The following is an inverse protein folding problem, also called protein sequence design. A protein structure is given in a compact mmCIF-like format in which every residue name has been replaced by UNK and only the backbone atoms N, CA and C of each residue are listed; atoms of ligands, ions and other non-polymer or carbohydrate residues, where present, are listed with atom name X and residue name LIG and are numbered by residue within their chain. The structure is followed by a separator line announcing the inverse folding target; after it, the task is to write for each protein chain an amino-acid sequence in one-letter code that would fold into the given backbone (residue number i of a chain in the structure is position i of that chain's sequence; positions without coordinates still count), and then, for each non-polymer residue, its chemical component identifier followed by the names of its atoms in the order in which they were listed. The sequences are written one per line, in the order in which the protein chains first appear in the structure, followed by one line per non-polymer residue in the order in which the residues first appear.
data_IF_355353415993
#
_entry.id   IF_355353415993
#
_cell.length_a   1.000
_cell.length_b   1.000
_cell.length_c   1.000
_cell.angle_alpha   90.00
_cell.angle_beta   90.00
_cell.angle_gamma   90.00
#
_symmetry.space_group_name_H-M   'P 1'
#
loop_
_entity.id
_entity.type
_entity.pdbx_description
1 polymer ?
#
# COMPACT_ATOMS: atom_id res chain seq x y z
N UNK A 1 83.97 40.51 -51.72
CA UNK A 1 83.98 41.75 -50.59
C UNK A 1 82.61 41.54 -49.97
N UNK A 2 82.23 41.80 -48.94
CA UNK A 2 81.82 41.50 -47.78
C UNK A 2 80.48 41.79 -48.10
N UNK A 3 79.63 39.98 -46.82
CA UNK A 3 78.84 39.66 -46.52
C UNK A 3 78.14 41.22 -45.19
N UNK A 4 77.23 41.53 -44.85
CA UNK A 4 76.79 42.04 -43.85
C UNK A 4 75.91 40.89 -43.24
N UNK A 5 76.14 40.84 -41.80
CA UNK A 5 75.01 39.86 -40.81
C UNK A 5 74.14 40.91 -40.40
N UNK A 6 72.75 40.20 -40.65
CA UNK A 6 71.73 40.69 -39.58
C UNK A 6 71.10 39.13 -38.51
N UNK A 7 71.81 39.73 -37.58
CA UNK A 7 71.45 38.44 -36.03
C UNK A 7 70.01 38.52 -35.92
N UNK A 8 69.59 37.52 -35.88
CA UNK A 8 68.54 37.55 -35.01
C UNK A 8 68.50 36.57 -33.98
N UNK A 9 67.97 36.99 -32.53
CA UNK A 9 68.19 36.19 -31.70
C UNK A 9 67.76 34.73 -30.75
N UNK A 10 68.20 34.33 -30.17
CA UNK A 10 67.34 33.38 -29.61
C UNK A 10 65.84 33.31 -28.70
N UNK A 11 65.72 34.46 -28.52
CA UNK A 11 64.31 34.76 -27.84
C UNK A 11 63.45 34.90 -28.67
N UNK A 12 63.44 34.97 -29.86
CA UNK A 12 62.27 34.74 -31.27
C UNK A 12 61.33 33.31 -31.33
N UNK A 13 62.35 31.92 -31.13
CA UNK A 13 61.78 31.05 -31.37
C UNK A 13 61.21 30.77 -30.20
N UNK A 14 61.21 31.26 -29.17
CA UNK A 14 60.45 30.78 -27.57
C UNK A 14 58.69 30.97 -27.18
N UNK A 15 58.47 32.23 -28.67
CA UNK A 15 57.43 33.37 -29.10
C UNK A 15 56.27 32.41 -29.34
N UNK A 16 56.81 31.29 -30.28
CA UNK A 16 56.06 30.61 -31.52
C UNK A 16 55.80 29.61 -30.59
N UNK A 17 56.32 28.95 -30.22
CA UNK A 17 56.17 27.65 -29.88
C UNK A 17 55.24 27.26 -28.68
N UNK A 18 55.29 28.45 -27.73
CA UNK A 18 54.03 28.73 -26.68
C UNK A 18 52.80 28.44 -27.56
N UNK A 19 52.97 29.68 -28.14
CA UNK A 19 51.53 29.91 -29.11
C UNK A 19 51.10 28.90 -30.07
N UNK A 20 51.54 28.11 -30.50
CA UNK A 20 50.96 26.66 -30.87
C UNK A 20 50.78 25.51 -29.80
N UNK A 21 51.26 25.47 -29.20
CA UNK A 21 50.74 24.44 -27.76
C UNK A 21 49.73 24.71 -27.21
N UNK A 22 49.45 26.47 -27.11
CA UNK A 22 48.14 26.67 -25.96
C UNK A 22 47.17 26.77 -27.41
N UNK A 23 47.53 26.45 -29.18
CA UNK A 23 46.33 26.38 -29.58
C UNK A 23 46.05 25.27 -29.79
N UNK A 24 46.98 24.15 -29.63
CA UNK A 24 46.34 22.63 -29.76
C UNK A 24 46.10 22.38 -28.68
N UNK A 25 45.93 22.91 -27.41
CA UNK A 25 45.66 22.29 -25.95
C UNK A 25 44.11 23.09 -25.95
N UNK A 26 43.66 24.23 -26.45
CA UNK A 26 42.24 24.42 -26.54
C UNK A 26 41.54 24.13 -27.40
N UNK A 27 42.33 23.77 -28.98
CA UNK A 27 41.50 22.49 -29.78
C UNK A 27 41.43 21.35 -29.37
N UNK A 28 41.86 20.83 -28.37
CA UNK A 28 41.20 19.16 -27.89
C UNK A 28 40.23 19.73 -26.75
N UNK A 29 40.23 20.72 -26.26
CA UNK A 29 39.56 20.84 -25.09
C UNK A 29 37.71 21.03 -25.54
N UNK A 30 37.71 22.05 -27.23
CA UNK A 30 36.40 22.05 -27.89
C UNK A 30 36.09 20.55 -28.17
N UNK A 31 37.02 19.41 -28.29
CA UNK A 31 36.78 17.85 -28.35
C UNK A 31 35.93 17.18 -28.09
N UNK A 32 35.66 17.88 -26.23
CA UNK A 32 35.33 16.70 -25.18
C UNK A 32 34.15 17.75 -24.62
N UNK A 33 33.48 18.64 -25.27
CA UNK A 33 32.69 19.72 -24.42
C UNK A 33 31.44 19.47 -24.91
N UNK A 34 30.48 18.99 -23.96
CA UNK A 34 28.98 18.67 -25.02
C UNK A 34 28.48 19.30 -25.14
N UNK A 35 27.03 19.13 -26.38
CA UNK A 35 26.98 20.51 -27.09
C UNK A 35 26.03 21.37 -26.57
N UNK A 36 25.65 20.87 -25.17
CA UNK A 36 24.90 22.58 -24.39
C UNK A 36 25.66 23.29 -24.23
N UNK A 37 27.29 23.56 -24.58
CA UNK A 37 27.76 23.99 -24.08
C UNK A 37 28.35 25.42 -25.36
N UNK A 38 28.05 25.04 -25.89
CA UNK A 38 28.43 26.27 -27.13
C UNK A 38 27.10 27.34 -27.32
N UNK A 39 26.39 27.02 -26.93
CA UNK A 39 25.66 28.53 -26.97
C UNK A 39 26.13 29.64 -26.23
N UNK A 40 26.54 29.25 -24.92
CA UNK A 40 27.49 30.35 -24.08
C UNK A 40 29.00 31.08 -24.36
N UNK A 41 29.18 30.25 -25.34
CA UNK A 41 30.82 30.21 -25.94
C UNK A 41 31.19 31.34 -27.10
N UNK A 42 30.10 31.64 -27.46
CA UNK A 42 29.83 32.73 -28.66
C UNK A 42 29.99 34.13 -28.10
N UNK A 43 28.96 34.00 -27.07
CA UNK A 43 29.04 35.36 -26.41
C UNK A 43 30.54 35.97 -25.50
N UNK A 44 31.50 34.98 -25.25
CA UNK A 44 32.46 35.22 -24.38
C UNK A 44 33.80 35.64 -25.88
N UNK A 45 33.27 34.86 -26.78
CA UNK A 45 34.07 35.05 -27.60
C UNK A 45 34.44 36.57 -28.21
N UNK A 46 33.28 37.34 -28.01
CA UNK A 46 32.65 38.62 -28.48
C UNK A 46 33.55 39.62 -26.89
N UNK A 47 33.63 38.91 -25.95
CA UNK A 47 34.88 39.98 -24.77
C UNK A 47 36.28 39.93 -25.07
N UNK A 48 36.56 38.64 -25.46
CA UNK A 48 37.83 38.58 -25.79
C UNK A 48 38.66 39.52 -27.27
N UNK A 49 37.97 39.76 -28.40
CA UNK A 49 37.89 39.91 -29.41
C UNK A 49 38.36 41.74 -29.22
N UNK A 50 37.95 42.38 -28.07
CA UNK A 50 37.95 43.90 -27.35
C UNK A 50 39.35 44.15 -26.81
N UNK A 51 40.06 43.11 -26.46
CA UNK A 51 41.09 43.29 -25.44
C UNK A 51 42.06 42.84 -26.35
N UNK A 52 42.10 42.64 -27.59
CA UNK A 52 42.88 42.47 -29.08
C UNK A 52 43.97 43.69 -29.54
N UNK A 53 43.26 45.04 -29.57
CA UNK A 53 43.74 46.46 -29.68
C UNK A 53 43.88 46.99 -28.98
N UNK A 54 45.17 46.88 -28.42
CA UNK A 54 46.04 47.76 -27.68
C UNK A 54 47.03 47.42 -26.98
N UNK A 55 48.78 47.15 -26.95
CA UNK A 55 49.66 47.33 -26.18
C UNK A 55 49.74 46.06 -25.28
N UNK A 56 50.81 45.29 -26.05
CA UNK A 56 51.64 44.32 -25.23
C UNK A 56 51.98 44.60 -23.25
N UNK A 57 51.18 44.59 -22.13
CA UNK A 57 51.24 44.99 -21.40
C UNK A 57 51.72 43.64 -20.70
N UNK A 58 53.35 43.10 -19.85
CA UNK A 58 53.49 42.75 -19.44
C UNK A 58 53.00 42.31 -17.52
N UNK A 59 52.14 41.91 -17.65
CA UNK A 59 51.39 41.54 -16.77
C UNK A 59 52.73 40.85 -14.95
N UNK A 60 52.55 41.95 -14.19
CA UNK A 60 53.33 41.16 -12.65
C UNK A 60 53.15 40.00 -12.22
N UNK A 61 54.04 39.21 -11.79
CA UNK A 61 53.75 37.98 -11.40
C UNK A 61 53.10 38.01 -10.32
N UNK A 62 52.54 38.89 -9.71
CA UNK A 62 51.47 38.59 -8.05
C UNK A 62 50.20 38.87 -9.43
N UNK A 63 49.96 39.27 -10.26
CA UNK A 63 48.54 39.65 -10.94
C UNK A 63 48.42 37.97 -11.66
N UNK A 64 49.57 37.92 -12.14
CA UNK A 64 49.21 36.21 -13.05
C UNK A 64 48.62 35.05 -12.04
N UNK A 65 49.88 34.94 -10.67
CA UNK A 65 49.35 34.17 -9.69
C UNK A 65 47.75 34.64 -9.11
N UNK A 66 47.31 35.57 -9.07
CA UNK A 66 46.26 36.06 -9.07
C UNK A 66 45.29 35.29 -9.43
N UNK A 67 45.18 35.71 -10.97
CA UNK A 67 44.39 35.09 -11.77
C UNK A 67 44.59 33.35 -12.04
N UNK A 68 45.69 32.86 -11.08
CA UNK A 68 45.69 31.40 -11.61
C UNK A 68 44.39 30.91 -10.41
N UNK A 69 44.80 31.52 -9.16
CA UNK A 69 43.99 31.01 -8.34
C UNK A 69 43.13 31.15 -8.03
N UNK A 70 42.25 32.34 -8.95
CA UNK A 70 40.66 32.31 -9.55
C UNK A 70 40.34 31.11 -10.77
N UNK A 71 40.98 30.58 -11.08
CA UNK A 71 40.96 29.75 -12.58
C UNK A 71 40.94 28.45 -11.47
N UNK A 72 42.00 28.64 -10.91
CA UNK A 72 42.11 27.23 -9.88
C UNK A 72 40.95 26.78 -8.70
N UNK A 73 40.33 27.89 -8.31
CA UNK A 73 39.54 27.92 -7.43
C UNK A 73 37.56 27.70 -8.05
N UNK A 74 37.78 28.44 -9.49
CA UNK A 74 36.42 28.00 -10.34
C UNK A 74 36.38 26.45 -10.96
N UNK A 75 37.84 26.06 -11.40
CA UNK A 75 37.80 24.64 -12.02
C UNK A 75 37.27 23.51 -10.95
N UNK A 76 37.79 23.94 -9.26
CA UNK A 76 37.27 23.10 -8.34
C UNK A 76 35.91 22.96 -8.16
N UNK A 77 35.11 24.19 -8.19
CA UNK A 77 33.88 24.52 -7.96
C UNK A 77 33.35 23.81 -8.94
N UNK A 78 33.82 23.90 -10.35
CA UNK A 78 32.85 23.42 -11.29
C UNK A 78 33.13 21.60 -11.58
N UNK A 79 34.24 21.53 -10.57
CA UNK A 79 34.28 19.76 -10.30
C UNK A 79 33.39 19.38 -9.05
N UNK A 80 33.21 20.23 -8.04
CA UNK A 80 32.14 19.84 -7.14
C UNK A 80 30.77 20.08 -7.61
N UNK A 81 30.55 20.76 -8.34
CA UNK A 81 29.04 21.03 -8.51
C UNK A 81 28.94 19.92 -9.78
N UNK A 82 29.87 19.57 -10.58
CA UNK A 82 29.69 18.19 -11.75
C UNK A 82 29.61 17.16 -10.80
N UNK A 83 30.49 16.56 -9.76
CA UNK A 83 30.29 15.39 -8.53
C UNK A 83 29.36 15.51 -8.18
N UNK A 84 28.42 16.91 -7.52
CA UNK A 84 27.39 17.05 -6.83
C UNK A 84 26.07 16.92 -8.00
N UNK A 85 26.08 16.60 -9.35
CA UNK A 85 25.61 16.94 -10.52
C UNK A 85 25.37 14.79 -10.11
N UNK A 86 26.57 14.03 -10.54
CA UNK A 86 26.59 12.71 -9.99
C UNK A 86 26.43 12.56 -8.62
N UNK A 87 25.10 12.57 -8.32
CA UNK A 87 24.69 11.59 -7.38
C UNK A 87 24.31 10.10 -7.77
N UNK A 88 24.98 9.13 -7.23
CA UNK A 88 24.84 8.07 -7.23
C UNK A 88 23.69 7.70 -6.41
N UNK A 89 22.73 7.79 -6.86
CA UNK A 89 20.94 7.70 -6.12
C UNK A 89 21.10 6.31 -6.35
N UNK A 90 21.36 5.53 -4.81
CA UNK A 90 20.74 3.85 -5.00
C UNK A 90 19.60 3.42 -5.85
N UNK A 91 20.67 2.20 -6.60
CA UNK A 91 18.71 1.76 -7.62
C UNK A 91 17.74 1.38 -6.97
N UNK A 92 16.94 1.98 -7.61
CA UNK A 92 15.53 2.01 -7.05
C UNK A 92 15.28 0.41 -7.39
N UNK A 93 14.33 0.50 -6.33
CA UNK A 93 14.25 -1.37 -5.88
C UNK A 93 12.46 -1.51 -6.28
N UNK A 94 12.65 -2.46 -7.43
CA UNK A 94 10.64 -2.40 -7.90
C UNK A 94 9.85 -2.95 -6.89
N UNK A 95 8.74 -2.90 -6.35
CA UNK A 95 8.02 -3.62 -5.07
C UNK A 95 7.72 -4.83 -5.32
N UNK A 96 8.28 -5.78 -4.19
CA UNK A 96 7.97 -6.92 -4.19
C UNK A 96 7.20 -7.52 -3.21
N UNK A 97 6.25 -8.48 -3.11
CA UNK A 97 5.50 -8.92 -2.24
C UNK A 97 6.10 -9.98 -1.85
N UNK A 98 6.79 -9.80 0.12
CA UNK A 98 7.12 -10.82 1.06
C UNK A 98 6.49 -11.12 1.50
N UNK A 99 5.17 -11.12 1.69
CA UNK A 99 4.06 -12.15 2.36
C UNK A 99 2.67 -11.38 1.68
N UNK A 100 2.45 -12.36 0.71
CA UNK A 100 1.54 -12.17 -0.18
C UNK A 100 -0.49 -12.45 0.46
N UNK A 101 -0.76 -11.94 -0.26
CA UNK A 101 -2.31 -12.23 0.45
C UNK A 101 -2.70 -13.83 0.86
N UNK A 102 -3.61 -14.04 2.06
CA UNK A 102 -4.00 -15.25 1.94
C UNK A 102 -6.06 -15.46 1.98
N UNK A 103 -5.87 -16.53 1.46
CA UNK A 103 -7.66 -17.08 1.12
C UNK A 103 -8.81 -16.40 2.45
N UNK A 104 -9.37 -15.67 2.16
CA UNK A 104 -10.30 -14.92 3.57
C UNK A 104 -11.94 -15.53 3.29
N UNK A 105 -12.36 -15.65 4.10
CA UNK A 105 -13.83 -16.57 4.48
C UNK A 105 -14.58 -15.89 5.28
N UNK A 106 -16.09 -15.02 5.27
CA UNK A 106 -16.59 -14.72 6.13
C UNK A 106 -17.97 -14.91 6.39
N UNK A 107 -18.98 -14.76 6.91
CA UNK A 107 -20.34 -15.12 6.83
C UNK A 107 -21.10 -13.54 6.10
N UNK A 108 -22.17 -13.65 6.04
CA UNK A 108 -23.42 -12.59 5.26
C UNK A 108 -23.07 -11.77 6.42
N UNK A 109 -22.91 -9.94 6.09
CA UNK A 109 -23.15 -8.94 7.18
C UNK A 109 -22.10 -8.91 8.14
N UNK A 110 -20.63 -9.69 7.93
CA UNK A 110 -19.53 -9.93 8.35
C UNK A 110 -18.49 -9.24 7.85
N UNK A 111 -17.73 -9.42 8.59
CA UNK A 111 -15.98 -8.46 8.20
C UNK A 111 -15.08 -9.18 7.37
N UNK A 112 -14.38 -8.34 6.80
CA UNK A 112 -13.27 -9.39 5.83
C UNK A 112 -12.05 -7.93 5.79
N UNK A 113 -10.97 -8.82 6.17
CA UNK A 113 -9.49 -8.30 5.98
C UNK A 113 -8.79 -8.88 5.14
N UNK A 114 -8.03 -7.99 4.35
CA UNK A 114 -7.11 -8.35 3.57
C UNK A 114 -5.69 -7.75 3.81
N UNK A 115 -4.77 -8.39 3.91
CA UNK A 115 -3.51 -8.34 4.66
C UNK A 115 -2.87 -8.78 3.92
N UNK A 116 -1.50 -7.53 3.41
CA UNK A 116 -0.01 -8.05 2.79
C UNK A 116 0.91 -6.95 3.07
N UNK A 117 1.76 -7.35 2.68
CA UNK A 117 3.30 -7.11 2.84
C UNK A 117 4.44 -6.46 1.81
N UNK A 118 4.47 -5.47 1.59
CA UNK A 118 5.30 -4.98 0.52
C UNK A 118 6.78 -4.21 0.75
N UNK A 119 7.72 -4.52 0.10
CA UNK A 119 9.14 -4.54 -0.14
C UNK A 119 9.41 -3.73 -1.26
N UNK A 120 10.48 -2.42 -1.53
CA UNK A 120 10.63 -1.75 -2.38
C UNK A 120 11.26 -0.38 -2.16
N UNK A 121 11.59 0.54 -3.15
CA UNK A 121 11.98 1.31 -2.81
C UNK A 121 10.71 2.58 -2.77
N UNK A 122 10.41 3.45 -1.65
CA UNK A 122 9.52 4.79 -1.88
C UNK A 122 9.52 5.78 -2.34
N UNK A 123 8.56 6.57 -3.59
CA UNK A 123 7.00 5.90 -2.50
C UNK A 123 6.43 5.05 -3.63
N UNK A 124 5.94 3.84 -2.33
CA UNK A 124 4.96 2.74 -3.40
C UNK A 124 3.56 2.97 -3.08
N UNK A 125 2.84 3.10 -4.36
CA UNK A 125 1.41 3.00 -4.86
C UNK A 125 0.52 2.18 -4.49
N UNK A 126 -0.33 1.76 -3.38
CA UNK A 126 -1.40 0.28 -3.69
C UNK A 126 -2.56 0.36 -4.22
N UNK A 127 -2.47 -0.45 -4.73
CA UNK A 127 -4.00 0.03 -5.99
C UNK A 127 -4.65 -1.52 -5.18
N UNK A 128 -6.11 -1.16 -5.09
CA UNK A 128 -6.85 -2.56 -5.20
C UNK A 128 -7.96 -3.08 -6.12
N UNK A 129 -7.95 -3.96 -6.80
CA UNK A 129 -9.02 -4.48 -7.64
C UNK A 129 -9.63 -5.75 -7.62
N UNK A 130 -11.14 -5.67 -7.86
CA UNK A 130 -11.81 -6.89 -7.68
C UNK A 130 -12.45 -6.65 -8.80
N UNK A 131 -12.38 -8.49 -9.29
CA UNK A 131 -12.96 -8.47 -10.94
C UNK A 131 -12.11 -7.59 -12.04
N UNK A 132 -11.12 -7.18 -11.74
CA UNK A 132 -10.43 -6.35 -12.62
C UNK A 132 -10.92 -4.62 -12.41
N UNK A 133 -11.36 -4.04 -11.99
CA UNK A 133 -12.12 -3.11 -11.34
C UNK A 133 -11.18 -2.41 -10.02
N UNK A 134 -10.94 -1.23 -10.65
CA UNK A 134 -9.87 -0.79 -9.11
C UNK A 134 -11.44 -0.44 -7.99
N UNK A 135 -11.12 -0.68 -6.85
CA UNK A 135 -12.01 -0.60 -5.53
C UNK A 135 -11.93 0.70 -5.21
N UNK A 136 -12.75 1.35 -4.91
CA UNK A 136 -13.10 2.48 -4.25
C UNK A 136 -13.75 2.62 -2.70
N UNK A 137 -13.05 3.70 -2.10
CA UNK A 137 -13.17 3.90 -0.28
C UNK A 137 -14.42 4.12 -0.30
N UNK A 138 -15.71 3.75 0.71
CA UNK A 138 -16.67 4.10 0.74
C UNK A 138 -17.14 3.55 2.71
N UNK A 139 -17.76 4.36 2.87
CA UNK A 139 -18.51 3.77 4.20
C UNK A 139 -18.24 2.13 4.86
N UNK A 140 -18.47 1.16 4.11
CA UNK A 140 -18.03 -0.43 4.29
C UNK A 140 -16.95 -0.89 4.12
N UNK A 141 -15.82 -0.05 2.96
CA UNK A 141 -14.85 0.11 2.52
C UNK A 141 -13.52 0.63 2.76
N UNK A 142 -12.30 0.47 3.46
CA UNK A 142 -11.68 1.12 3.81
C UNK A 142 -10.44 0.40 3.60
N UNK A 143 -9.11 1.38 3.54
CA UNK A 143 -7.51 0.65 2.92
C UNK A 143 -6.68 1.63 3.25
N UNK A 144 -5.85 0.84 3.58
CA UNK A 144 -4.71 2.11 4.48
C UNK A 144 -3.34 1.20 3.75
N UNK A 145 -2.16 1.84 3.81
CA UNK A 145 -0.88 1.67 3.30
C UNK A 145 0.27 2.29 3.96
N UNK A 146 0.83 1.24 5.03
CA UNK A 146 2.37 1.94 6.18
C UNK A 146 2.72 1.04 6.52
N UNK A 147 4.28 1.28 6.83
CA UNK A 147 4.91 0.53 7.05
C UNK A 147 5.12 -0.36 6.21
N UNK A 148 5.00 -0.34 4.73
CA UNK A 148 5.21 -1.75 4.01
C UNK A 148 3.66 -2.59 4.02
N UNK A 149 2.98 -2.41 5.11
CA UNK A 149 1.38 -2.82 5.43
C UNK A 149 0.72 -2.23 4.51
N UNK A 150 -0.08 -3.27 3.62
CA UNK A 150 -1.32 -3.03 2.57
C UNK A 150 -2.23 -3.61 3.44
N UNK A 151 -3.60 -2.95 3.75
CA UNK A 151 -4.52 -3.50 4.27
C UNK A 151 -5.70 -2.84 3.62
N UNK A 152 -6.57 -3.86 3.23
CA UNK A 152 -8.48 -3.71 2.83
C UNK A 152 -8.83 -4.86 3.88
N UNK A 153 -10.24 -3.48 4.39
CA UNK A 153 -11.18 -3.40 5.15
C UNK A 153 -12.64 -3.69 4.17
N UNK A 154 -13.35 -4.70 4.65
CA UNK A 154 -14.74 -4.55 4.26
C UNK A 154 -15.69 -5.07 5.39
N UNK A 155 -16.62 -4.53 5.36
CA UNK A 155 -17.52 -4.56 6.62
C UNK A 155 -18.78 -4.57 6.11
N UNK A 156 -19.61 -5.48 6.75
CA UNK A 156 -21.37 -6.22 6.34
C UNK A 156 -21.00 -6.23 5.14
N UNK A 157 -20.76 -7.78 4.85
CA UNK A 157 -19.97 -7.99 3.22
C UNK A 157 -20.91 -8.99 2.85
N UNK A 158 -21.27 -9.02 1.44
CA UNK A 158 -22.55 -9.71 0.83
C UNK A 158 -21.91 -10.69 -0.38
N UNK A 159 -22.65 -11.89 -0.29
CA UNK A 159 -22.10 -13.00 -0.98
C UNK A 159 -21.92 -12.10 -2.46
N UNK A 160 -22.39 -10.94 -2.94
CA UNK A 160 -21.23 -9.70 -4.14
C UNK A 160 -20.11 -9.76 -3.79
N UNK A 161 -19.57 -9.78 -2.47
CA UNK A 161 -17.99 -9.70 -1.90
C UNK A 161 -16.98 -10.59 -2.69
N UNK A 162 -17.62 -11.96 -2.70
CA UNK A 162 -16.94 -13.06 -3.03
C UNK A 162 -16.24 -12.85 -4.37
N UNK A 163 -15.02 -13.32 -4.86
CA UNK A 163 -14.56 -12.68 -5.70
C UNK A 163 -13.12 -13.12 -5.73
N UNK A 164 -12.51 -13.19 -6.57
CA UNK A 164 -10.48 -12.22 -6.75
C UNK A 164 -10.22 -11.44 -6.72
N UNK A 165 -9.36 -11.03 -5.42
CA UNK A 165 -8.95 -9.51 -5.28
C UNK A 165 -7.58 -9.27 -5.37
N UNK A 166 -7.28 -8.10 -5.99
CA UNK A 166 -5.90 -8.35 -6.46
C UNK A 166 -5.12 -6.76 -5.64
N UNK A 167 -3.96 -7.03 -4.80
CA UNK A 167 -3.30 -5.81 -4.53
C UNK A 167 -2.11 -5.65 -5.59
N UNK A 168 -2.29 -4.44 -6.27
CA UNK A 168 -1.13 -3.80 -7.10
C UNK A 168 -0.05 -2.97 -6.36
N UNK A 169 1.46 -3.06 -6.28
CA UNK A 169 1.92 -2.50 -5.73
C UNK A 169 2.94 -1.70 -6.53
N UNK A 170 3.19 -0.56 -6.75
CA UNK A 170 3.72 0.08 -8.62
C UNK A 170 4.90 1.17 -7.41
N UNK A 171 5.86 1.41 -8.10
CA UNK A 171 6.72 2.31 -7.43
C UNK A 171 7.57 3.14 -9.21
N UNK A 172 8.36 3.59 -9.30
CA UNK A 172 9.25 4.11 -10.15
C UNK A 172 9.97 2.97 -11.12
N UNK A 173 10.63 1.84 -10.25
CA UNK A 173 11.42 0.82 -10.84
C UNK A 173 10.54 -0.16 -11.43
N UNK A 174 9.07 0.01 -10.96
CA UNK A 174 8.01 -1.71 -11.52
C UNK A 174 6.98 -1.63 -10.32
N UNK A 175 6.36 -2.62 -11.34
CA UNK A 175 4.96 -3.11 -10.40
C UNK A 175 5.54 -4.50 -9.95
N UNK A 176 3.92 -4.83 -9.02
CA UNK A 176 4.31 -6.35 -8.44
C UNK A 176 2.57 -6.34 -8.33
N UNK A 177 2.20 -7.95 -8.14
CA UNK A 177 0.55 -7.66 -7.89
C UNK A 177 0.87 -9.49 -7.27
N UNK A 178 0.04 -9.27 -6.02
CA UNK A 178 -0.24 -10.77 -5.52
C UNK A 178 -1.71 -10.61 -5.29
N UNK A 179 -2.78 -11.72 -5.47
CA UNK A 179 -3.48 -12.22 -5.45
C UNK A 179 -4.65 -13.01 -4.51
N UNK A 180 -5.51 -12.82 -3.78
CA UNK A 180 -6.70 -13.98 -2.86
C UNK A 180 -7.72 -14.15 -3.63
N UNK A 181 -8.87 -15.36 -2.80
CA UNK A 181 -9.74 -15.34 -3.39
C UNK A 181 -10.66 -15.17 -1.70
N UNK A 182 -11.75 -14.11 -2.22
CA UNK A 182 -12.84 -14.07 -0.76
C UNK A 182 -13.59 -14.78 -1.24
N UNK A 183 -14.25 -15.93 -0.02
CA UNK A 183 -15.74 -16.22 0.25
C UNK A 183 -16.85 -15.84 1.26
N UNK A 184 -17.44 -15.17 0.74
CA UNK A 184 -18.45 -15.10 1.41
C UNK A 184 -19.77 -16.29 1.27
N UNK A 185 -20.02 -16.72 2.39
CA UNK A 185 -20.84 -17.69 3.16
C UNK A 185 -22.05 -16.88 3.50
N UNK A 186 -23.38 -17.14 2.83
CA UNK A 186 -24.88 -17.09 3.18
C UNK A 186 -24.94 -17.73 4.22
N UNK A 187 -25.43 -17.67 5.19
CA UNK A 187 -25.75 -18.61 6.12
C UNK A 187 -27.24 -19.47 5.43
N UNK A 188 -26.86 -21.02 5.80
CA UNK A 188 -28.12 -21.97 5.00
C UNK A 188 -29.61 -21.93 4.83
N UNK A 189 -29.72 -20.89 5.97
CA UNK A 189 -31.38 -20.44 6.47
C UNK A 189 -31.57 -19.23 6.95
N UNK A 190 -31.64 -18.15 6.16
CA UNK A 190 -32.40 -17.11 6.92
C UNK A 190 -33.85 -17.00 6.77
N UNK A 191 -34.24 -18.44 6.51
CA UNK A 191 -36.07 -19.25 6.65
C UNK A 191 -36.87 -18.01 5.84
N UNK A 192 -36.66 -16.97 4.88
CA UNK A 192 -36.99 -16.28 4.34
C UNK A 192 -38.97 -15.55 4.04
N UNK A 193 -39.25 -16.97 4.90
CA UNK A 193 -40.65 -16.96 5.15
C UNK A 193 -40.92 -16.20 6.65
N UNK A 194 -41.74 -15.09 6.95
CA UNK A 194 -42.10 -15.16 8.23
C UNK A 194 -42.32 -16.16 9.59
N UNK A 195 -41.77 -16.04 10.73
CA UNK A 195 -41.77 -17.10 12.05
C UNK A 195 -43.41 -16.91 12.06
N UNK A 196 -44.22 -18.61 11.36
CA UNK A 196 -45.28 -18.66 11.88
C UNK A 196 -45.77 -18.94 13.31
N UNK A 197 -44.78 -19.67 14.33
CA UNK A 197 -44.95 -20.19 15.05
C UNK A 197 -43.86 -20.79 16.52
N UNK A 198 -43.51 -21.39 16.97
CA UNK A 198 -42.85 -21.64 18.11
C UNK A 198 -43.01 -23.33 18.66
N UNK A 199 -41.79 -24.11 18.22
CA UNK A 199 -42.14 -25.32 19.19
C UNK A 199 -41.33 -25.57 20.13
N UNK A 200 -42.34 -25.80 21.55
CA UNK A 200 -41.40 -25.62 22.49
C UNK A 200 -41.38 -27.59 22.77
N UNK A 201 -40.12 -27.90 23.06
CA UNK A 201 -39.66 -29.02 23.26
C UNK A 201 -38.91 -29.27 25.02
N UNK A 202 -39.68 -30.50 25.53
CA UNK A 202 -39.48 -30.56 27.13
C UNK A 202 -38.40 -31.95 26.76
N UNK A 203 -37.49 -32.71 27.58
CA UNK A 203 -36.89 -33.24 27.79
C UNK A 203 -36.83 -34.03 29.76
N UNK A 204 -37.13 -34.78 30.03
CA UNK A 204 -37.14 -35.29 31.22
C UNK A 204 -35.56 -35.79 31.56
N UNK A 205 -35.06 -35.14 32.48
CA UNK A 205 -33.49 -35.41 33.32
C UNK A 205 -33.36 -37.17 32.95
N UNK A 206 -34.10 -38.07 33.50
CA UNK A 206 -33.69 -39.59 33.11
C UNK A 206 -33.70 -39.81 31.60
N UNK A 207 -34.53 -39.32 30.60
CA UNK A 207 -34.77 -39.39 29.26
C UNK A 207 -33.33 -38.36 28.56
N UNK A 208 -33.24 -39.09 27.21
CA UNK A 208 -32.69 -38.62 25.86
C UNK A 208 -33.25 -37.99 25.00
N UNK A 209 -34.50 -38.52 24.75
CA UNK A 209 -35.27 -38.05 24.10
C UNK A 209 -36.45 -36.69 24.44
N UNK A 210 -36.08 -35.83 23.33
CA UNK A 210 -36.46 -34.81 23.44
C UNK A 210 -38.44 -34.81 22.97
N UNK A 211 -39.14 -34.02 23.55
CA UNK A 211 -40.50 -34.76 23.47
C UNK A 211 -41.62 -33.42 22.49
N UNK A 212 -41.80 -32.53 22.07
CA UNK A 212 -42.80 -31.75 22.06
C UNK A 212 -43.81 -31.22 22.79
N UNK A 213 -44.06 -30.31 23.69
CA UNK A 213 -44.58 -29.80 24.50
C UNK A 213 -45.60 -28.70 24.28
N UNK A 214 -45.58 -27.92 23.28
CA UNK A 214 -46.71 -27.51 22.93
C UNK A 214 -45.98 -26.50 21.68
N UNK A 215 -46.97 -26.03 20.93
CA UNK A 215 -46.89 -25.02 19.66
C UNK A 215 -47.31 -23.70 20.44
N UNK A 216 -47.23 -22.60 19.62
CA UNK A 216 -47.37 -21.44 19.70
C UNK A 216 -47.09 -20.60 18.73
N UNK A 217 -48.25 -19.60 18.62
CA UNK A 217 -47.86 -18.54 17.61
C UNK A 217 -46.77 -17.75 17.49
N UNK A 218 -46.28 -16.90 16.51
CA UNK A 218 -45.15 -16.07 16.14
C UNK A 218 -45.06 -14.81 17.09
N UNK A 219 -46.66 -14.38 17.48
CA UNK A 219 -46.42 -13.43 18.77
C UNK A 219 -46.48 -13.75 20.17
N UNK A 220 -46.52 -15.22 20.27
CA UNK A 220 -46.30 -15.57 21.78
C UNK A 220 -45.36 -15.80 22.25
N UNK A 221 -44.25 -15.20 22.82
CA UNK A 221 -43.35 -15.48 23.44
C UNK A 221 -42.91 -15.76 24.67
N UNK A 222 -44.08 -16.65 25.23
CA UNK A 222 -44.01 -16.92 26.41
C UNK A 222 -45.60 -18.39 26.54
N UNK A 223 -44.98 -19.44 27.27
CA UNK A 223 -46.08 -20.28 27.51
C UNK A 223 -46.07 -21.05 28.88
N UNK A 224 -47.17 -21.88 29.21
CA UNK A 224 -47.44 -22.37 30.52
C UNK A 224 -47.80 -23.72 29.91
N UNK A 225 -47.14 -24.96 30.63
CA UNK A 225 -46.90 -25.62 30.35
C UNK A 225 -47.71 -26.95 31.28
N UNK A 226 -48.86 -27.66 30.72
CA UNK A 226 -49.66 -28.10 31.96
C UNK A 226 -48.93 -29.98 32.10
N UNK A 227 -48.77 -30.02 30.87
CA UNK A 227 -48.64 -31.77 31.30
C UNK A 227 -47.06 -32.47 31.41
N UNK A 228 -46.73 -31.83 32.78
CA UNK A 228 -45.58 -32.10 33.84
C UNK A 228 -45.73 -32.68 34.83
N UNK A 229 -44.80 -33.82 35.24
CA UNK A 229 -45.23 -34.58 36.66
C UNK A 229 -43.94 -33.36 37.60
N UNK A 230 -44.71 -33.35 38.70
CA UNK A 230 -44.34 -32.70 39.70
C UNK A 230 -43.09 -33.29 40.49
N UNK A 231 -42.18 -32.89 41.12
CA UNK A 231 -40.98 -33.34 41.52
C UNK A 231 -39.74 -34.35 40.78
N UNK A 232 -40.51 -33.80 39.52
CA UNK A 232 -39.71 -34.43 38.25
C UNK A 232 -38.53 -32.99 37.81
N UNK A 233 -37.46 -33.17 37.16
CA UNK A 233 -36.68 -31.87 36.41
C UNK A 233 -36.66 -32.29 34.67
N UNK A 234 -37.03 -30.91 33.85
CA UNK A 234 -37.03 -31.23 32.91
C UNK A 234 -35.59 -30.24 32.26
N UNK A 235 -35.55 -30.33 31.01
CA UNK A 235 -34.63 -29.42 30.17
C UNK A 235 -35.85 -28.88 29.00
N UNK A 236 -35.50 -28.01 28.61
CA UNK A 236 -36.23 -27.05 27.53
C UNK A 236 -35.13 -26.90 26.85
N UNK A 237 -36.44 -26.45 25.55
CA UNK A 237 -35.31 -26.04 24.47
C UNK A 237 -36.45 -25.48 23.47
N UNK A 238 -36.38 -24.37 22.36
CA UNK A 238 -37.14 -24.36 21.29
C UNK A 238 -36.94 -24.27 20.18
N UNK A 239 -37.97 -24.32 19.27
CA UNK A 239 -37.62 -24.66 17.77
C UNK A 239 -38.58 -23.62 16.81
N UNK A 240 -38.06 -22.65 16.12
CA UNK A 240 -38.89 -21.90 14.97
C UNK A 240 -39.26 -22.12 14.22
N UNK A 241 -40.64 -22.11 13.81
CA UNK A 241 -41.18 -23.24 12.93
C UNK A 241 -41.72 -21.94 11.74
N UNK A 242 -41.90 -21.77 10.34
CA UNK A 242 -42.31 -21.00 9.38
C UNK A 242 -43.03 -21.99 8.02
N UNK A 243 -43.31 -21.31 7.16
CA UNK A 243 -44.87 -21.81 6.34
C UNK A 243 -43.66 -23.34 5.32
N UNK A 244 -42.42 -23.14 5.65
CA UNK A 244 -40.96 -23.99 5.12
C UNK A 244 -40.92 -25.36 5.64
N UNK A 245 -40.76 -25.06 6.70
CA UNK A 245 -40.87 -25.94 8.37
C UNK A 245 -40.14 -25.52 9.41
N UNK A 246 -39.78 -26.39 10.63
CA UNK A 246 -39.19 -26.53 11.30
C UNK A 246 -37.38 -25.79 11.65
N UNK A 247 -36.92 -25.10 12.43
CA UNK A 247 -35.67 -24.39 12.54
C UNK A 247 -34.99 -25.43 13.18
N UNK A 248 -33.81 -25.00 13.57
CA UNK A 248 -32.75 -25.90 14.61
C UNK A 248 -33.17 -25.60 15.99
N UNK A 249 -33.15 -26.49 16.55
CA UNK A 249 -32.99 -25.82 18.46
C UNK A 249 -31.87 -25.39 18.97
N UNK A 250 -33.13 -24.36 19.87
CA UNK A 250 -32.28 -23.12 20.68
C UNK A 250 -31.23 -24.01 21.58
N UNK A 251 -30.59 -23.75 21.86
CA UNK A 251 -29.63 -24.08 23.42
C UNK A 251 -30.99 -24.70 24.30
N UNK A 252 -30.51 -25.73 25.02
CA UNK A 252 -31.01 -26.23 25.87
C UNK A 252 -31.11 -25.58 27.15
N UNK A 253 -32.46 -24.96 28.26
CA UNK A 253 -32.54 -24.23 29.14
C UNK A 253 -30.98 -25.19 30.59
N UNK A 254 -31.30 -24.69 31.89
CA UNK A 254 -30.61 -25.62 32.77
C UNK A 254 -32.02 -26.65 33.12
N UNK A 255 -31.50 -27.59 34.02
CA UNK A 255 -32.48 -28.22 34.57
C UNK A 255 -33.85 -27.37 35.64
N UNK A 256 -34.97 -27.67 34.95
CA UNK A 256 -35.61 -26.88 35.89
C UNK A 256 -36.81 -28.05 36.75
N UNK A 257 -36.70 -28.49 38.11
CA UNK A 257 -37.25 -29.14 38.60
C UNK A 257 -38.97 -28.51 38.60
N UNK A 258 -39.86 -28.84 38.43
CA UNK A 258 -41.50 -29.03 38.54
C UNK A 258 -41.63 -29.53 40.11
N UNK A 259 -42.29 -28.37 41.12
CA UNK A 259 -43.19 -28.43 42.13
C UNK A 259 -44.55 -28.07 42.09
N UNK A 260 -45.49 -28.09 42.87
CA UNK A 260 -46.83 -27.85 43.24
C UNK A 260 -46.41 -26.53 43.74
N UNK A 261 -47.24 -25.26 43.52
CA UNK A 261 -46.71 -23.79 43.68
C UNK A 261 -47.67 -23.91 45.28
N UNK A 262 -47.16 -24.35 46.18
CA UNK A 262 -47.53 -23.83 47.59
C UNK A 262 -47.04 -22.45 48.31
N UNK A 263 -47.36 -21.56 47.13
CA UNK A 263 -46.54 -20.54 47.19
C UNK A 263 -46.29 -19.49 45.79
N UNK A 264 -47.17 -19.30 44.48
CA UNK A 264 -46.59 -18.66 43.91
C UNK A 264 -45.64 -19.00 43.09
N UNK A 265 -45.38 -19.96 42.36
CA UNK A 265 -44.09 -19.73 40.37
C UNK A 265 -45.11 -20.19 39.66
N UNK A 266 -44.98 -19.64 38.26
CA UNK A 266 -45.12 -20.04 37.10
C UNK A 266 -44.11 -20.26 36.50
N UNK A 267 -43.39 -21.28 36.18
CA UNK A 267 -42.68 -21.49 34.62
C UNK A 267 -42.75 -21.03 33.00
N UNK A 268 -42.09 -19.45 33.55
CA UNK A 268 -42.54 -18.39 32.58
C UNK A 268 -40.81 -18.64 31.73
N UNK A 269 -41.63 -19.54 30.83
CA UNK A 269 -40.53 -20.21 29.70
C UNK A 269 -40.32 -18.88 28.60
N UNK A 270 -39.27 -18.03 28.98
CA UNK A 270 -38.92 -16.67 27.83
C UNK A 270 -38.45 -16.94 26.52
N UNK A 271 -39.26 -17.21 25.51
CA UNK A 271 -38.76 -17.46 24.28
C UNK A 271 -37.82 -16.05 23.69
N UNK A 272 -36.37 -16.31 24.29
CA UNK A 272 -34.96 -15.06 23.72
C UNK A 272 -34.56 -16.00 22.67
#
# INVERSE_FOLDING_TARGET
MQFSRCSLTRADYRGMMTSLVLLVTLSLIQARTPLAFLATWEHRQLMFRQASTSTSRSFSSSTLNYLIQIINKDIKEDKENSLKHFQFSEPKKPPRFDQPLQPATAEEGGNIQLSCHVQGSQPIRIQWLKAGREIRASDRCNFSFANGVALLELAAVTKSDSGEYVCKASNMAGTDTCRSKVTVKVPEYDGGTPITGYIIELRNRASIKWEPAMTTGADELSAILTDVVENEEYFFRVRAQNMVGVGKPSPATRAVKIMDPVGKFYCDCIIT
#
